data_IF_678115937676
#
_entry.id   IF_678115937676
#
_cell.length_a   1.000
_cell.length_b   1.000
_cell.length_c   1.000
_cell.angle_alpha   90.00
_cell.angle_beta   90.00
_cell.angle_gamma   90.00
#
_symmetry.space_group_name_H-M   'P 1'
#
loop_
_entity.id
_entity.type
_entity.pdbx_description
1 polymer ?
#
# COMPACT_ATOMS: atom_id res chain seq x y z
N UNK A 1 -21.41 11.59 -13.55
CA UNK A 1 -21.34 11.99 -12.22
C UNK A 1 -20.90 11.36 -11.04
N UNK A 2 -19.73 12.32 -10.63
CA UNK A 2 -19.50 11.77 -9.16
C UNK A 2 -20.03 11.64 -8.18
N UNK A 3 -20.21 10.36 -7.60
CA UNK A 3 -20.66 10.81 -6.12
C UNK A 3 -20.03 11.09 -5.42
N UNK A 4 -20.21 12.35 -4.71
CA UNK A 4 -19.53 12.77 -3.73
C UNK A 4 -19.19 12.27 -2.32
N UNK A 5 -18.53 12.15 -2.07
CA UNK A 5 -18.00 11.39 -0.35
C UNK A 5 -19.14 12.13 0.81
N UNK A 6 -19.75 11.20 1.47
CA UNK A 6 -20.07 12.07 2.47
C UNK A 6 -19.01 12.92 3.32
N UNK A 7 -19.01 13.84 4.28
CA UNK A 7 -18.04 14.28 5.46
C UNK A 7 -17.46 13.15 5.75
N UNK A 8 -18.04 12.45 6.61
CA UNK A 8 -17.17 11.58 7.11
C UNK A 8 -16.44 10.52 6.30
N UNK A 9 -16.58 10.05 4.93
CA UNK A 9 -15.93 9.64 4.23
C UNK A 9 -14.69 10.04 3.56
N UNK A 10 -14.87 11.55 3.89
CA UNK A 10 -13.78 13.04 2.69
C UNK A 10 -12.83 12.77 4.32
N UNK A 11 -13.25 12.99 5.42
CA UNK A 11 -12.08 12.76 6.64
C UNK A 11 -11.61 11.83 6.89
N UNK A 12 -12.02 10.22 6.86
CA UNK A 12 -11.81 9.32 6.32
C UNK A 12 -10.43 9.05 5.55
N UNK A 13 -10.91 10.04 4.19
CA UNK A 13 -10.02 9.46 2.79
C UNK A 13 -8.47 10.38 3.32
N UNK A 14 -8.94 11.40 3.82
CA UNK A 14 -7.91 12.74 3.97
C UNK A 14 -6.96 11.70 5.41
N UNK A 15 -7.40 11.20 6.07
CA UNK A 15 -6.72 10.19 7.12
C UNK A 15 -5.40 9.25 6.70
N UNK A 16 -6.25 8.62 5.57
CA UNK A 16 -5.78 7.84 4.36
C UNK A 16 -4.40 8.33 3.77
N UNK A 17 -4.78 9.36 3.53
CA UNK A 17 -3.96 10.08 2.43
C UNK A 17 -2.68 10.89 3.30
N UNK A 18 -2.86 11.01 4.51
CA UNK A 18 -1.94 11.52 5.43
C UNK A 18 -0.67 10.43 6.01
N UNK A 19 -1.69 9.41 6.52
CA UNK A 19 -1.12 8.30 7.15
C UNK A 19 -0.48 7.70 5.72
N UNK A 20 -0.78 7.00 4.63
CA UNK A 20 -0.33 6.58 3.64
C UNK A 20 0.13 7.19 2.34
N UNK A 21 0.28 8.07 2.37
CA UNK A 21 1.21 9.20 1.21
C UNK A 21 0.64 8.85 0.00
N UNK A 22 -0.77 8.12 -0.62
CA UNK A 22 -1.17 7.61 -1.46
C UNK A 22 -2.00 8.81 -2.10
N UNK A 23 -1.66 9.51 -3.05
CA UNK A 23 -2.36 10.69 -3.54
C UNK A 23 -3.60 10.63 -4.23
N UNK A 24 -4.67 11.72 -4.19
CA UNK A 24 -5.63 11.33 -5.29
C UNK A 24 -6.99 11.00 -3.77
N UNK A 25 -6.68 10.46 -2.84
CA UNK A 25 -7.28 10.07 -1.61
C UNK A 25 -8.61 11.40 -1.57
N UNK A 26 -8.00 12.53 -1.45
CA UNK A 26 -8.71 13.98 -1.41
C UNK A 26 -8.11 14.92 -2.66
N UNK A 27 -9.42 15.67 -3.23
CA UNK A 27 -8.68 16.45 -4.32
C UNK A 27 -6.91 17.47 -4.07
N UNK A 28 -7.25 17.46 -2.99
CA UNK A 28 -6.07 18.29 -2.54
C UNK A 28 -4.57 17.32 -1.48
N UNK A 29 -4.82 18.23 -0.68
CA UNK A 29 -3.20 17.45 0.44
C UNK A 29 -3.93 17.50 1.57
N UNK A 30 -3.36 16.76 2.57
CA UNK A 30 -3.88 16.92 4.07
C UNK A 30 -2.71 17.32 4.64
N UNK A 31 -3.05 18.34 5.62
CA UNK A 31 -2.30 19.09 6.72
C UNK A 31 -2.62 18.61 7.79
N UNK A 32 -1.62 17.98 8.76
CA UNK A 32 -1.92 17.41 10.15
C UNK A 32 -1.44 18.07 10.99
N UNK A 33 -1.57 18.88 11.90
CA UNK A 33 -0.89 19.71 12.94
C UNK A 33 -0.81 19.32 14.02
N UNK A 34 0.12 19.28 14.93
CA UNK A 34 0.22 18.86 16.29
C UNK A 34 -0.07 19.80 17.42
N UNK A 35 0.10 21.00 16.88
CA UNK A 35 -0.05 22.17 18.02
C UNK A 35 -1.32 23.36 17.18
N UNK A 36 -2.90 23.32 18.00
CA UNK A 36 -3.42 24.33 17.31
C UNK A 36 -2.94 25.67 16.91
N UNK A 37 -1.76 26.43 17.69
CA UNK A 37 -1.24 27.52 17.59
C UNK A 37 -0.52 27.74 16.05
N UNK A 38 -0.93 26.54 15.63
CA UNK A 38 -0.27 26.73 13.89
C UNK A 38 -1.47 26.68 12.73
N UNK A 39 -2.61 26.47 13.57
CA UNK A 39 -3.71 25.95 12.74
C UNK A 39 -3.94 27.29 11.29
N UNK A 40 -3.40 28.91 12.11
CA UNK A 40 -3.79 30.12 10.79
C UNK A 40 -2.52 29.44 9.61
N UNK A 41 -1.69 29.43 9.86
CA UNK A 41 -0.41 28.86 8.62
C UNK A 41 -0.95 27.52 7.95
N UNK A 42 -1.55 26.70 8.82
CA UNK A 42 -2.12 25.83 8.03
C UNK A 42 -3.22 25.43 7.32
N UNK A 43 -3.94 26.49 7.38
CA UNK A 43 -5.71 27.19 6.18
C UNK A 43 -4.30 27.92 5.23
N UNK A 44 -3.20 28.74 5.36
CA UNK A 44 -2.74 29.64 4.65
C UNK A 44 -2.27 28.47 3.41
N UNK A 45 -1.42 27.68 3.79
CA UNK A 45 -0.65 26.44 3.16
C UNK A 45 -1.71 25.53 2.43
N UNK A 46 -3.09 25.44 2.79
CA UNK A 46 -4.05 24.63 2.10
C UNK A 46 -4.29 25.18 1.20
N UNK A 47 -4.25 24.41 -0.01
CA UNK A 47 -4.90 24.88 -0.97
C UNK A 47 -6.79 24.33 -1.56
N UNK A 48 -7.60 24.52 -2.45
CA UNK A 48 -8.60 24.04 -2.48
C UNK A 48 -8.93 22.47 -2.54
N UNK A 49 -9.61 22.09 -1.77
CA UNK A 49 -9.78 20.23 -1.69
C UNK A 49 -9.55 19.77 -0.40
N UNK A 50 -7.97 20.88 -0.45
CA UNK A 50 -7.01 20.40 0.99
C UNK A 50 -8.19 20.05 2.41
N UNK A 51 -7.84 19.34 3.24
CA UNK A 51 -8.43 18.83 4.79
C UNK A 51 -7.07 19.05 6.05
N UNK A 52 -7.55 20.33 6.80
CA UNK A 52 -6.80 20.35 8.00
C UNK A 52 -7.08 20.12 9.10
N UNK A 53 -6.34 18.85 9.72
CA UNK A 53 -6.39 17.66 10.50
C UNK A 53 -5.64 18.75 11.63
N UNK A 54 -6.21 18.90 13.22
CA UNK A 54 -5.95 19.92 13.84
C UNK A 54 -5.69 19.42 15.03
N UNK A 55 -4.48 18.80 15.80
CA UNK A 55 -4.85 18.16 16.91
C UNK A 55 -5.15 19.53 18.49
N UNK A 56 -6.22 19.24 19.24
CA UNK A 56 -7.08 20.50 19.97
C UNK A 56 -7.44 21.62 19.18
N UNK A 57 -7.63 21.42 18.08
CA UNK A 57 -7.94 22.59 17.16
C UNK A 57 -9.12 23.34 17.68
N UNK A 58 -9.85 24.46 17.36
CA UNK A 58 -11.15 24.75 17.51
C UNK A 58 -12.58 24.07 16.55
N UNK A 59 -12.99 23.94 17.67
CA UNK A 59 -14.20 22.59 16.67
C UNK A 59 -15.31 23.71 16.29
N UNK A 60 -15.45 25.00 17.08
CA UNK A 60 -16.28 25.91 15.75
C UNK A 60 -15.74 26.34 14.66
N UNK A 61 -14.46 26.26 14.00
CA UNK A 61 -13.81 26.74 13.20
C UNK A 61 -14.20 25.42 12.18
N UNK A 62 -14.97 26.18 11.47
CA UNK A 62 -15.56 24.95 10.10
C UNK A 62 -14.63 24.31 8.77
N UNK A 63 -13.80 25.21 8.93
CA UNK A 63 -12.06 24.77 7.68
C UNK A 63 -10.81 23.81 9.00
N UNK A 64 -11.41 23.45 10.02
CA UNK A 64 -10.68 22.23 10.76
C UNK A 64 -10.80 21.69 10.90
N UNK A 65 -10.43 20.31 10.60
CA UNK A 65 -10.79 19.44 11.32
C UNK A 65 -10.36 18.74 12.52
N UNK A 66 -10.95 18.56 13.95
CA UNK A 66 -10.25 18.59 15.17
C UNK A 66 -10.21 17.12 15.64
N UNK A 67 -9.02 17.06 16.16
CA UNK A 67 -8.38 15.97 16.47
C UNK A 67 -7.64 15.94 17.91
N UNK A 68 -8.15 14.54 18.69
CA UNK A 68 -7.68 14.62 20.39
C UNK A 68 -6.52 13.08 19.96
N UNK A 69 -5.61 13.70 21.09
CA UNK A 69 -4.85 12.34 21.02
C UNK A 69 -3.39 12.75 20.55
N UNK A 70 -2.71 11.31 20.32
CA UNK A 70 -1.14 11.80 20.17
C UNK A 70 -0.81 10.93 18.69
N UNK A 71 -0.05 11.31 17.77
CA UNK A 71 0.41 10.37 17.15
C UNK A 71 1.72 9.98 17.21
N UNK A 72 2.87 10.58 18.19
CA UNK A 72 3.94 10.09 18.54
C UNK A 72 4.20 9.34 19.40
N UNK A 73 3.36 8.35 20.24
CA UNK A 73 3.43 7.23 21.05
C UNK A 73 2.87 6.40 20.35
N UNK A 74 3.09 4.98 20.80
CA UNK A 74 2.51 3.60 20.69
C UNK A 74 1.44 3.44 21.32
N UNK A 75 0.25 2.53 20.98
CA UNK A 75 -0.69 2.50 21.63
C UNK A 75 -1.86 3.44 22.17
N UNK A 76 -1.30 4.75 21.76
CA UNK A 76 -2.50 5.80 21.83
C UNK A 76 -3.44 5.93 20.30
N UNK A 77 -4.23 6.51 21.01
CA UNK A 77 -5.48 6.83 19.65
C UNK A 77 -5.91 7.93 19.56
N UNK A 78 -5.91 8.12 18.46
CA UNK A 78 -6.49 9.43 17.73
C UNK A 78 -7.84 9.80 17.29
N UNK A 79 -8.66 10.32 17.93
CA UNK A 79 -10.26 10.81 17.58
C UNK A 79 -10.28 11.80 16.41
N UNK A 80 -10.85 11.70 15.41
CA UNK A 80 -10.90 12.48 14.75
C UNK A 80 -12.66 12.93 14.34
N UNK A 81 -13.01 14.16 14.64
CA UNK A 81 -13.99 14.68 14.34
C UNK A 81 -14.83 14.19 15.15
N UNK A 82 -14.58 14.17 16.25
CA UNK A 82 -15.14 13.22 17.38
C UNK A 82 -15.96 11.77 17.54
N UNK A 83 -15.58 11.54 15.93
CA UNK A 83 -16.32 10.23 15.72
C UNK A 83 -15.15 9.13 14.93
N UNK A 84 -14.19 9.43 14.31
CA UNK A 84 -13.63 8.34 13.94
C UNK A 84 -12.45 8.23 14.83
N UNK A 85 -12.64 6.84 15.53
CA UNK A 85 -11.02 6.44 16.39
C UNK A 85 -10.26 5.97 16.19
N UNK A 86 -8.74 6.28 16.11
CA UNK A 86 -8.06 5.30 14.82
C UNK A 86 -6.99 5.11 16.36
N UNK A 87 -6.42 3.74 16.30
CA UNK A 87 -5.20 3.11 17.16
C UNK A 87 -3.95 3.80 16.29
N UNK A 88 -2.89 4.00 17.34
CA UNK A 88 -1.41 3.73 16.61
C UNK A 88 -0.70 2.81 17.09
N UNK A 89 -0.09 2.33 15.74
CA UNK A 89 0.89 1.29 16.63
C UNK A 89 2.12 0.86 15.64
N UNK A 90 3.49 0.52 16.88
CA UNK A 90 4.63 0.41 15.91
C UNK A 90 4.87 -0.91 15.29
N UNK A 91 5.33 -0.86 14.17
CA UNK A 91 5.33 -1.95 13.21
C UNK A 91 5.90 -3.02 14.48
N UNK A 92 6.81 -3.50 15.17
CA UNK A 92 7.34 -4.46 15.41
C UNK A 92 6.36 -4.86 16.94
N UNK A 93 5.28 -4.01 16.84
CA UNK A 93 4.05 -4.26 18.31
C UNK A 93 2.88 -5.23 17.47
N UNK A 94 2.83 -5.04 16.26
CA UNK A 94 1.45 -5.34 15.54
C UNK A 94 1.63 -6.93 15.78
N UNK A 95 3.06 -7.75 15.49
CA UNK A 95 2.88 -9.38 15.93
C UNK A 95 1.90 -9.49 16.94
N UNK A 96 2.36 -9.22 18.20
CA UNK A 96 2.11 -9.35 19.43
C UNK A 96 0.39 -8.56 19.75
N UNK A 97 0.10 -8.45 19.28
CA UNK A 97 -1.56 -7.20 19.24
C UNK A 97 -2.71 -7.94 18.99
N UNK A 98 -3.83 -7.77 19.23
CA UNK A 98 -5.33 -7.84 18.51
C UNK A 98 -5.51 -6.65 17.62
N UNK A 99 -5.75 -6.10 16.78
CA UNK A 99 -6.45 -5.31 16.10
C UNK A 99 -7.38 -5.49 16.24
N UNK A 100 -8.27 -4.19 17.37
CA UNK A 100 -9.92 -4.73 17.36
C UNK A 100 -10.43 -3.00 16.31
N UNK A 101 -10.25 -2.18 16.15
CA UNK A 101 -10.80 -1.19 15.51
C UNK A 101 -9.96 -0.33 14.43
N UNK A 102 -9.82 0.39 13.85
CA UNK A 102 -8.79 1.17 12.47
C UNK A 102 -8.03 1.45 13.19
N UNK A 103 -6.75 0.62 12.81
CA UNK A 103 -5.24 0.75 13.17
C UNK A 103 -4.02 1.57 12.16
N UNK A 104 -3.45 2.44 12.79
CA UNK A 104 -2.61 2.85 11.91
C UNK A 104 -0.86 2.10 12.26
N UNK A 105 -0.34 1.54 11.48
CA UNK A 105 1.17 1.09 11.49
C UNK A 105 1.91 1.63 11.19
N UNK A 106 2.72 2.87 11.90
CA UNK A 106 3.36 3.51 11.80
C UNK A 106 5.30 2.37 11.92
N UNK A 107 6.27 3.37 11.24
CA UNK A 107 7.19 3.19 11.32
C UNK A 107 8.25 4.04 12.38
N UNK A 108 8.47 3.61 13.35
CA UNK A 108 8.66 5.10 14.81
C UNK A 108 10.58 5.15 14.67
N UNK A 109 11.38 3.60 14.38
CA UNK A 109 12.32 3.38 14.13
C UNK A 109 13.46 2.64 12.62
N UNK A 110 14.56 2.34 12.96
CA UNK A 110 15.09 1.50 11.92
C UNK A 110 14.68 0.14 12.30
N UNK A 111 14.47 -0.23 13.16
CA UNK A 111 14.17 -1.52 13.38
C UNK A 111 13.19 -1.83 12.61
N UNK A 112 11.61 -0.82 13.14
CA UNK A 112 10.51 -1.26 12.05
C UNK A 112 11.07 -1.44 10.74
N UNK A 113 11.27 -1.29 10.38
CA UNK A 113 11.75 -1.04 8.73
C UNK A 113 12.46 -2.04 8.33
N UNK A 114 13.64 -2.86 9.12
CA UNK A 114 14.43 -3.51 8.95
C UNK A 114 13.25 -4.85 8.96
N UNK A 115 12.65 -4.65 9.88
CA UNK A 115 11.64 -6.00 10.43
C UNK A 115 10.68 -6.20 9.29
N UNK A 116 9.92 -5.16 8.67
CA UNK A 116 9.53 -4.80 7.91
C UNK A 116 9.93 -5.92 6.32
N UNK A 117 11.46 -5.52 6.06
CA UNK A 117 11.93 -6.10 5.09
C UNK A 117 12.05 -7.44 5.54
N UNK A 118 12.42 -7.93 6.27
CA UNK A 118 12.42 -9.26 6.95
C UNK A 118 11.17 -9.83 6.52
N UNK A 119 10.32 -9.77 7.48
CA UNK A 119 8.43 -10.00 7.05
C UNK A 119 8.56 -10.10 5.70
N UNK A 120 8.48 -9.13 4.48
CA UNK A 120 8.09 -9.66 3.47
C UNK A 120 9.01 -10.72 2.48
N UNK A 121 10.34 -10.30 3.16
CA UNK A 121 11.61 -11.78 1.87
C UNK A 121 11.08 -13.01 3.06
N UNK A 122 10.37 -13.40 4.16
CA UNK A 122 10.06 -14.35 4.34
C UNK A 122 8.64 -15.06 3.89
N UNK A 123 7.97 -13.65 3.72
CA UNK A 123 6.32 -13.36 2.59
C UNK A 123 6.74 -14.20 1.88
N UNK A 124 7.33 -14.09 0.92
CA UNK A 124 8.13 -14.37 -0.43
C UNK A 124 8.66 -15.71 -0.23
N UNK A 125 9.48 -16.29 0.38
CA UNK A 125 10.15 -17.39 0.47
C UNK A 125 9.35 -18.40 0.75
N UNK A 126 8.67 -18.46 2.00
CA UNK A 126 7.63 -19.37 2.54
C UNK A 126 6.42 -19.05 2.62
N UNK A 127 5.81 -18.04 2.01
CA UNK A 127 4.27 -17.88 1.97
C UNK A 127 3.88 -17.47 3.60
N UNK A 128 4.09 -16.99 4.52
CA UNK A 128 4.21 -16.54 5.56
C UNK A 128 3.99 -15.66 5.89
N UNK A 129 3.05 -15.04 6.33
CA UNK A 129 2.88 -13.62 6.32
C UNK A 129 1.93 -12.87 7.96
N UNK A 130 2.84 -11.88 7.95
CA UNK A 130 2.61 -11.44 9.33
C UNK A 130 1.10 -10.89 9.30
N UNK A 131 0.11 -11.72 10.71
CA UNK A 131 -1.65 -11.94 10.27
C UNK A 131 -2.10 -10.40 10.13
N UNK A 132 -1.61 -10.07 11.28
CA UNK A 132 -1.89 -8.24 11.47
C UNK A 132 -2.27 -6.99 10.27
N UNK A 133 -1.26 -7.48 9.52
CA UNK A 133 -1.07 -6.47 8.11
C UNK A 133 -2.10 -7.15 7.40
N UNK A 134 -2.64 -8.14 7.22
CA UNK A 134 -3.79 -8.38 6.53
C UNK A 134 -5.03 -8.10 7.14
N UNK A 135 -5.29 -7.81 8.04
CA UNK A 135 -6.89 -7.63 9.07
C UNK A 135 -7.29 -6.19 8.11
N UNK A 136 -8.26 -5.52 7.52
CA UNK A 136 -9.43 -5.36 7.09
C UNK A 136 -9.27 -3.88 7.97
N UNK A 137 -8.58 -3.86 9.05
CA UNK A 137 -8.63 -2.42 10.14
C UNK A 137 -7.63 -2.49 9.50
N UNK A 138 -6.26 -2.59 9.48
CA UNK A 138 -4.76 -2.72 9.01
C UNK A 138 -4.68 -1.61 8.06
N UNK A 139 -4.15 -0.33 8.65
CA UNK A 139 -3.61 0.60 7.42
C UNK A 139 -2.12 1.03 7.72
N UNK A 140 -0.94 0.12 6.69
CA UNK A 140 0.00 0.65 7.12
C UNK A 140 0.20 2.04 6.69
N UNK A 141 1.28 2.50 7.30
CA UNK A 141 2.08 3.83 6.72
C UNK A 141 2.75 3.67 5.74
N UNK A 142 3.05 5.24 4.84
CA UNK A 142 4.07 4.73 3.90
C UNK A 142 3.90 4.53 2.60
N UNK A 143 2.74 3.58 2.57
CA UNK A 143 2.56 2.94 1.71
C UNK A 143 2.55 3.74 -0.03
N UNK A 144 2.45 4.59 -0.27
CA UNK A 144 2.71 4.89 -1.44
C UNK A 144 4.37 5.03 -2.05
N UNK A 145 5.08 5.54 -0.80
CA UNK A 145 6.31 5.34 -1.23
C UNK A 145 7.03 3.23 -1.30
N UNK A 146 6.26 2.67 -0.73
CA UNK A 146 6.68 1.30 -0.53
C UNK A 146 5.94 0.73 -1.98
N UNK A 147 5.06 1.45 -2.30
CA UNK A 147 4.18 0.79 -3.60
C UNK A 147 5.14 1.14 -4.70
N UNK A 148 5.79 2.32 -4.91
CA UNK A 148 6.23 2.62 -5.55
C UNK A 148 5.28 4.15 -6.66
N UNK A 149 4.41 4.04 -5.80
CA UNK A 149 3.28 5.56 -6.22
C UNK A 149 4.46 6.41 -6.14
N UNK A 150 4.46 6.50 -7.28
CA UNK A 150 5.52 8.45 -7.89
C UNK A 150 5.34 8.89 -9.25
N UNK A 151 3.91 9.66 -9.25
CA UNK A 151 4.02 10.55 -9.95
C UNK A 151 4.72 11.36 -9.75
N UNK A 152 6.01 11.82 -10.80
CA UNK A 152 6.62 13.06 -10.98
C UNK A 152 6.13 14.45 -10.57
N UNK A 153 4.98 14.31 -11.55
CA UNK A 153 4.06 15.43 -11.36
C UNK A 153 3.19 15.61 -10.44
N UNK A 154 2.85 14.55 -9.54
CA UNK A 154 2.06 14.57 -8.37
C UNK A 154 2.12 16.43 -7.52
N UNK A 155 1.45 16.50 -6.74
CA UNK A 155 1.33 17.79 -6.16
C UNK A 155 1.69 17.01 -4.64
N UNK A 156 2.28 17.36 -3.86
CA UNK A 156 2.64 17.74 -2.28
C UNK A 156 1.24 16.87 -1.46
N UNK A 157 1.11 15.48 -1.31
CA UNK A 157 -0.10 14.74 -0.89
C UNK A 157 -0.43 14.87 0.49
N UNK A 158 0.68 15.18 1.18
CA UNK A 158 0.84 15.23 2.38
C UNK A 158 1.92 16.15 3.12
N UNK A 159 1.04 17.09 4.00
CA UNK A 159 1.90 17.79 5.41
C UNK A 159 1.72 17.45 6.65
N UNK A 160 2.99 17.41 7.34
CA UNK A 160 2.91 17.11 8.86
C UNK A 160 3.55 18.65 9.62
N UNK A 161 2.58 19.27 10.28
CA UNK A 161 3.52 20.18 11.04
C UNK A 161 3.77 19.77 12.53
N UNK A 162 4.89 19.72 12.88
CA UNK A 162 4.66 19.25 14.34
C UNK A 162 4.61 20.00 15.42
N UNK A 163 4.88 19.77 16.37
CA UNK A 163 4.76 20.93 17.62
C UNK A 163 5.38 22.11 17.60
N UNK A 164 6.51 22.06 17.40
CA UNK A 164 7.48 23.15 17.40
C UNK A 164 7.55 23.51 15.98
N UNK A 165 6.55 23.61 15.25
CA UNK A 165 6.77 24.34 13.92
C UNK A 165 7.11 23.80 12.48
N UNK A 166 8.12 22.66 13.24
CA UNK A 166 9.10 21.82 11.85
C UNK A 166 7.50 21.46 10.89
N UNK A 167 8.42 21.51 9.34
CA UNK A 167 7.01 21.01 8.53
C UNK A 167 7.47 19.52 7.95
N UNK A 168 7.09 18.57 7.99
CA UNK A 168 7.73 17.53 7.44
C UNK A 168 6.68 16.65 6.02
N UNK A 169 7.46 15.98 5.58
CA UNK A 169 7.11 15.37 4.17
C UNK A 169 6.28 13.92 4.53
N UNK A 170 4.80 13.76 5.50
CA UNK A 170 4.10 13.33 5.91
C UNK A 170 4.79 12.81 7.66
N UNK A 171 4.15 12.14 8.09
CA UNK A 171 3.85 12.13 9.40
C UNK A 171 5.40 11.59 10.29
N UNK A 172 6.27 10.34 9.36
CA UNK A 172 7.20 10.36 10.14
C UNK A 172 8.31 10.65 9.09
N UNK A 173 7.80 12.15 8.44
CA UNK A 173 8.85 12.85 7.05
C UNK A 173 9.99 13.44 7.38
N UNK A 174 10.56 13.39 5.93
CA UNK A 174 11.96 14.14 5.73
C UNK A 174 11.09 16.09 6.29
N UNK A 175 12.00 16.52 7.00
CA UNK A 175 12.27 17.89 7.20
C UNK A 175 11.75 18.47 5.91
N UNK A 176 10.97 19.44 5.64
CA UNK A 176 11.02 20.18 4.09
C UNK A 176 10.67 21.43 4.64
N UNK A 177 10.26 22.15 5.67
CA UNK A 177 10.36 23.58 5.87
C UNK A 177 10.07 23.76 7.26
N UNK A 178 9.89 25.11 7.49
CA UNK A 178 8.96 25.77 8.98
C UNK A 178 7.94 26.57 8.81
N UNK A 179 7.01 26.57 9.71
CA UNK A 179 5.95 27.18 9.92
C UNK A 179 6.59 28.61 9.76
N UNK A 180 5.85 29.50 8.62
CA UNK A 180 6.07 30.75 8.10
C UNK A 180 6.73 30.51 6.50
N UNK A 181 7.18 29.31 6.42
CA UNK A 181 7.48 28.96 4.98
C UNK A 181 6.56 29.78 3.94
N UNK A 182 7.17 29.77 2.78
CA UNK A 182 6.02 29.64 1.63
C UNK A 182 5.66 28.40 1.19
N UNK A 183 4.40 28.38 0.78
CA UNK A 183 4.03 26.30 0.32
C UNK A 183 4.97 26.16 -1.14
N UNK A 184 4.96 27.33 -2.02
CA UNK A 184 6.13 27.27 -2.86
C UNK A 184 7.57 26.67 -2.67
N UNK A 185 8.00 26.96 -1.85
CA UNK A 185 9.29 26.98 -1.30
C UNK A 185 9.49 25.26 -0.81
N UNK A 186 8.19 25.36 0.24
CA UNK A 186 8.30 23.66 0.81
C UNK A 186 7.93 22.45 -0.17
N UNK A 187 7.45 23.11 -1.37
CA UNK A 187 7.18 21.98 -2.44
C UNK A 187 9.10 21.91 -3.30
N UNK A 188 8.87 22.84 -3.81
CA UNK A 188 10.16 22.74 -4.16
C UNK A 188 11.30 21.96 -3.52
N UNK A 189 11.42 21.84 -2.07
CA UNK A 189 12.18 21.07 -1.34
C UNK A 189 11.35 19.75 -0.95
N UNK A 190 10.47 19.56 -1.24
CA UNK A 190 10.12 17.78 -1.15
C UNK A 190 10.18 17.24 -2.80
N UNK A 191 10.28 18.33 -3.93
CA UNK A 191 10.53 17.87 -5.51
C UNK A 191 11.37 16.72 -4.89
N UNK A 192 12.77 16.83 -5.01
CA UNK A 192 13.91 15.78 -5.17
C UNK A 192 13.68 14.62 -3.97
N UNK A 193 12.77 14.78 -3.15
CA UNK A 193 12.54 13.20 -2.12
C UNK A 193 11.27 12.76 -2.47
N UNK A 194 10.81 12.39 -3.83
CA UNK A 194 9.87 11.51 -4.50
C UNK A 194 10.46 10.25 -5.28
N UNK A 195 9.50 9.32 -4.92
CA UNK A 195 8.21 9.11 -4.08
C UNK A 195 7.80 9.69 -2.78
N UNK A 196 7.39 10.29 -1.79
CA UNK A 196 7.14 10.92 -0.74
C UNK A 196 8.44 10.47 0.45
N UNK A 197 9.47 10.42 0.30
CA UNK A 197 10.31 9.75 0.82
C UNK A 197 10.12 10.37 2.43
N UNK A 198 9.05 9.83 3.09
CA UNK A 198 8.72 10.09 4.59
C UNK A 198 10.29 9.50 5.57
N UNK A 199 11.08 8.29 4.53
CA UNK A 199 12.04 7.73 5.40
C UNK A 199 13.59 8.54 6.16
N UNK A 200 13.50 9.70 5.28
CA UNK A 200 15.18 10.53 5.69
C UNK A 200 15.42 10.76 6.87
N UNK A 201 14.27 10.56 7.73
CA UNK A 201 13.80 11.50 9.66
C UNK A 201 15.09 9.76 9.88
N UNK A 202 14.25 8.21 9.35
CA UNK A 202 14.89 7.88 10.21
C UNK A 202 16.11 6.84 9.92
N UNK A 203 16.57 7.03 8.87
CA UNK A 203 17.62 6.40 8.21
C UNK A 203 18.19 7.23 6.65
N UNK A 204 19.24 6.64 6.29
CA UNK A 204 20.10 7.79 5.23
C UNK A 204 19.31 7.17 3.91
N UNK A 205 18.30 8.36 3.17
CA UNK A 205 17.98 7.84 1.77
C UNK A 205 18.08 7.39 1.14
N UNK A 206 19.68 7.14 0.73
CA UNK A 206 19.91 6.32 -0.14
C UNK A 206 20.04 4.60 0.23
N UNK A 207 20.12 4.09 1.34
CA UNK A 207 19.68 3.20 2.07
C UNK A 207 18.60 2.67 1.47
N UNK A 208 17.56 3.27 1.73
CA UNK A 208 16.35 3.03 1.62
C UNK A 208 15.98 2.75 0.43
N UNK A 209 16.28 3.42 -0.35
CA UNK A 209 16.29 3.35 -2.18
C UNK A 209 16.88 2.22 -2.49
N UNK A 210 18.40 2.02 -1.95
CA UNK A 210 18.91 0.69 -2.24
C UNK A 210 18.14 -0.48 -1.69
N UNK A 211 17.68 -0.49 -0.46
CA UNK A 211 16.81 -1.80 -0.20
C UNK A 211 15.64 -1.61 -1.10
N UNK A 212 15.02 -0.83 -1.39
CA UNK A 212 13.72 -0.72 -2.47
C UNK A 212 14.02 -1.37 -3.93
N UNK A 213 15.13 -1.08 -4.46
CA UNK A 213 15.60 -1.65 -4.92
C UNK A 213 15.92 -3.08 -5.41
N UNK A 214 16.60 -3.48 -4.18
CA UNK A 214 17.26 -5.04 -4.46
C UNK A 214 15.76 -5.71 -3.77
N UNK A 215 14.86 -5.05 -3.49
CA UNK A 215 13.35 -5.63 -3.35
C UNK A 215 12.25 -5.31 -4.25
N UNK A 216 12.15 -5.46 -5.86
CA UNK A 216 11.27 -5.03 -6.60
C UNK A 216 10.14 -6.03 -6.43
N UNK A 217 10.14 -6.61 -5.42
CA UNK A 217 8.40 -7.67 -5.29
C UNK A 217 7.61 -6.99 -3.67
N UNK A 218 8.28 -5.78 -3.41
CA UNK A 218 7.78 -4.97 -2.07
C UNK A 218 6.52 -4.80 -2.73
N UNK A 219 6.13 -3.94 -3.54
CA UNK A 219 4.65 -3.49 -4.18
C UNK A 219 4.27 -4.53 -4.47
N UNK A 220 4.53 -5.70 -4.62
CA UNK A 220 3.68 -7.07 -4.94
C UNK A 220 2.96 -7.35 -3.49
N UNK A 221 4.22 -7.73 -2.85
CA UNK A 221 4.13 -8.15 -1.34
C UNK A 221 2.71 -7.28 -0.43
N UNK A 222 2.70 -5.95 -0.26
CA UNK A 222 1.81 -5.07 -0.15
C UNK A 222 0.37 -5.73 -0.82
N UNK A 223 0.52 -5.78 -2.30
CA UNK A 223 -0.88 -6.10 -2.60
C UNK A 223 -1.50 -7.21 -2.22
N UNK A 224 -0.44 -8.27 -1.60
CA UNK A 224 -0.77 -9.49 -1.35
C UNK A 224 -1.47 -9.45 0.30
N UNK A 225 -0.65 -8.20 0.99
CA UNK A 225 -1.74 -8.29 2.34
C UNK A 225 -2.92 -7.54 1.90
N UNK A 226 -3.16 -6.81 0.94
CA UNK A 226 -4.51 -6.03 0.22
C UNK A 226 -5.41 -7.60 0.09
N UNK A 227 -4.80 -8.49 -0.77
CA UNK A 227 -5.24 -9.81 -0.98
C UNK A 227 -6.05 -10.91 0.05
N UNK A 228 -5.44 -10.77 0.75
CA UNK A 228 -5.62 -11.25 2.23
C UNK A 228 -6.95 -10.76 2.97
N UNK A 229 -7.29 -9.32 2.67
CA UNK A 229 -8.62 -8.93 3.17
C UNK A 229 -9.98 -9.46 2.44
N UNK A 230 -9.82 -9.86 1.28
CA UNK A 230 -11.02 -10.19 0.50
C UNK A 230 -11.18 -12.38 0.67
N UNK A 231 -10.15 -12.74 1.86
CA UNK A 231 -10.34 -14.23 1.60
C UNK A 231 -10.80 -14.37 3.32
N UNK A 232 -11.84 -14.77 3.56
CA UNK A 232 -12.61 -14.74 4.95
C UNK A 232 -11.60 -15.77 5.88
N UNK A 233 -11.80 -15.18 7.41
CA UNK A 233 -10.70 -15.49 8.18
C UNK A 233 -10.93 -17.07 8.10
N UNK A 234 -11.95 -17.69 8.28
CA UNK A 234 -12.03 -19.26 8.31
C UNK A 234 -11.47 -20.17 6.99
N UNK A 235 -11.34 -19.52 5.88
CA UNK A 235 -10.74 -19.76 4.37
C UNK A 235 -9.09 -19.23 4.70
N UNK A 236 -8.60 -17.93 5.28
CA UNK A 236 -7.24 -18.38 5.41
C UNK A 236 -6.29 -19.37 6.02
N UNK A 237 -6.83 -20.34 7.02
CA UNK A 237 -5.90 -21.35 7.13
C UNK A 237 -6.45 -21.94 6.38
N UNK A 238 -5.09 -22.64 5.59
CA UNK A 238 -4.83 -23.45 4.44
C UNK A 238 -5.03 -23.19 3.19
N UNK A 239 -5.40 -22.10 2.96
CA UNK A 239 -5.29 -21.35 2.07
C UNK A 239 -3.69 -20.74 1.20
N UNK A 240 -3.09 -20.62 0.53
CA UNK A 240 -1.62 -20.38 -0.16
C UNK A 240 -2.14 -19.31 -1.35
N UNK A 241 -1.45 -18.87 -1.44
CA UNK A 241 -0.75 -17.38 -1.99
C UNK A 241 0.14 -18.02 -3.47
N UNK A 242 -0.47 -18.28 -4.47
CA UNK A 242 1.00 -18.80 -5.34
C UNK A 242 1.35 -17.30 -5.55
N UNK A 243 3.11 -17.69 -5.47
CA UNK A 243 3.94 -16.56 -5.66
C UNK A 243 4.64 -16.07 -4.42
N UNK A 244 3.96 -17.03 -3.61
CA UNK A 244 4.53 -16.73 -1.98
C UNK A 244 5.11 -17.72 -1.39
N UNK A 245 5.84 -18.61 -1.66
CA UNK A 245 6.42 -19.79 -0.87
C UNK A 245 5.96 -21.02 -1.48
N UNK A 246 5.09 -20.66 -2.96
CA UNK A 246 4.43 -21.69 -3.39
C UNK A 246 4.55 -21.46 -5.21
N UNK A 247 4.83 -22.02 -6.20
CA UNK A 247 4.83 -22.50 -7.33
C UNK A 247 4.21 -23.24 -8.23
N UNK A 248 3.38 -23.04 -8.81
CA UNK A 248 2.97 -23.95 -9.51
C UNK A 248 3.39 -25.02 -10.64
N UNK A 249 4.47 -24.31 -11.50
CA UNK A 249 5.44 -24.30 -12.03
C UNK A 249 6.78 -24.54 -12.53
N UNK A 250 7.18 -23.96 -10.78
CA UNK A 250 8.49 -24.62 -10.18
C UNK A 250 9.36 -22.83 -10.36
N UNK A 251 8.74 -21.64 -11.01
CA UNK A 251 9.34 -20.80 -10.91
C UNK A 251 10.94 -20.36 -10.25
N UNK A 252 11.78 -20.03 -10.97
CA UNK A 252 13.10 -20.01 -10.32
C UNK A 252 12.96 -18.36 -9.75
N UNK A 253 13.96 -17.75 -8.52
CA UNK A 253 13.76 -16.40 -7.92
C UNK A 253 14.11 -15.58 -9.50
N UNK A 254 14.94 -15.81 -10.38
CA UNK A 254 15.05 -15.36 -11.23
C UNK A 254 14.25 -15.23 -12.53
N UNK A 255 13.15 -15.69 -12.67
CA UNK A 255 11.48 -15.29 -13.06
C UNK A 255 11.38 -14.00 -12.39
N UNK A 256 10.37 -12.94 -13.06
CA UNK A 256 9.82 -11.38 -12.39
C UNK A 256 9.23 -12.26 -11.84
N UNK A 257 8.68 -11.25 -11.23
CA UNK A 257 7.32 -11.76 -10.42
C UNK A 257 5.85 -10.45 -11.13
N UNK A 258 4.81 -11.04 -11.14
CA UNK A 258 3.81 -10.00 -11.20
C UNK A 258 3.17 -9.08 -11.27
N UNK A 259 3.06 -7.75 -11.89
CA UNK A 259 2.44 -6.46 -11.09
C UNK A 259 2.36 -6.62 -9.77
N UNK A 260 2.48 -5.52 -9.00
CA UNK A 260 1.48 -5.59 -7.88
C UNK A 260 -0.69 -5.75 -7.65
N UNK A 261 -0.55 -5.12 -9.46
CA UNK A 261 -2.28 -5.29 -9.60
C UNK A 261 -2.95 -6.39 -10.68
N UNK A 262 -1.60 -7.14 -10.72
CA UNK A 262 -1.95 -8.22 -11.60
C UNK A 262 -3.24 -9.21 -10.47
N UNK A 263 -3.98 -9.96 -10.83
CA UNK A 263 -4.78 -11.24 -10.19
C UNK A 263 -3.72 -12.01 -9.14
N UNK A 264 -4.52 -12.29 -7.98
CA UNK A 264 -3.78 -13.34 -7.19
C UNK A 264 -4.69 -14.78 -7.72
N UNK A 265 -3.59 -16.22 -7.37
CA UNK A 265 -4.27 -17.17 -7.37
C UNK A 265 -4.24 -17.81 -5.91
N UNK A 266 -5.39 -18.45 -5.67
CA UNK A 266 -5.41 -18.93 -4.75
C UNK A 266 -5.91 -20.46 -4.40
N UNK A 267 -4.28 -21.13 -3.73
CA UNK A 267 -4.85 -22.56 -3.79
C UNK A 267 -5.24 -22.98 -2.33
N UNK A 268 -6.02 -23.68 -2.16
CA UNK A 268 -6.78 -24.77 -1.29
C UNK A 268 -7.24 -25.83 -1.01
N UNK A 269 -6.34 -26.75 -0.85
CA UNK A 269 -6.62 -28.68 -0.71
C UNK A 269 -6.91 -28.89 -2.42
N UNK A 270 -6.08 -27.79 -3.74
CA UNK A 270 -5.87 -28.69 -4.75
C UNK A 270 -6.90 -27.91 -5.55
N UNK A 271 -7.61 -27.01 -4.76
CA UNK A 271 -8.45 -26.37 -5.92
C UNK A 271 -8.08 -25.17 -5.66
N UNK A 272 -8.19 -24.54 -7.00
CA UNK A 272 -7.65 -22.96 -7.45
C UNK A 272 -8.90 -21.91 -7.71
N UNK A 273 -8.33 -20.79 -7.40
CA UNK A 273 -9.08 -19.44 -7.50
C UNK A 273 -8.48 -18.92 -8.12
N UNK A 274 -9.05 -17.40 -8.99
CA UNK A 274 -8.39 -16.52 -9.39
C UNK A 274 -8.73 -15.02 -8.79
N UNK A 275 -8.13 -14.16 -8.11
CA UNK A 275 -8.81 -13.29 -7.00
C UNK A 275 -8.07 -11.98 -7.89
N UNK A 276 -8.95 -11.45 -8.74
CA UNK A 276 -8.79 -9.89 -8.73
C UNK A 276 -9.42 -8.97 -7.72
N UNK A 277 -8.06 -7.98 -7.02
CA UNK A 277 -8.18 -7.33 -6.28
C UNK A 277 -8.68 -5.78 -6.44
N UNK A 278 -8.94 -5.63 -7.92
CA UNK A 278 -8.97 -4.72 -8.33
C UNK A 278 -10.31 -4.59 -8.64
N UNK A 279 -11.21 -5.29 -9.32
CA UNK A 279 -12.63 -5.25 -9.42
C UNK A 279 -13.10 -5.89 -8.39
N UNK A 280 -12.77 -6.34 -7.32
CA UNK A 280 -12.96 -7.23 -6.30
C UNK A 280 -13.65 -8.83 -6.71
N UNK A 281 -13.44 -9.16 -7.91
CA UNK A 281 -13.69 -10.52 -8.38
C UNK A 281 -12.75 -11.89 -7.82
N UNK A 282 -13.46 -13.32 -7.73
CA UNK A 282 -13.15 -14.21 -7.36
C UNK A 282 -13.79 -15.13 -8.84
N UNK A 283 -12.91 -15.85 -9.36
CA UNK A 283 -12.97 -17.22 -10.20
C UNK A 283 -12.40 -18.33 -9.90
N UNK A 284 -12.85 -19.41 -10.15
CA UNK A 284 -12.53 -20.86 -10.21
C UNK A 284 -12.14 -20.86 -11.27
N UNK A 285 -10.87 -21.72 -11.32
CA UNK A 285 -9.99 -21.79 -12.45
C UNK A 285 -9.45 -23.37 -12.78
N UNK A 286 -9.02 -23.74 -13.25
CA UNK A 286 -8.56 -25.12 -13.48
C UNK A 286 -6.98 -25.31 -13.05
N UNK A 287 -6.54 -26.86 -12.37
CA UNK A 287 -4.52 -26.01 -12.35
C UNK A 287 -3.92 -26.07 -13.90
N UNK A 288 -4.36 -26.41 -14.47
CA UNK A 288 -3.08 -25.99 -15.71
C UNK A 288 -3.28 -24.87 -16.22
N UNK A 289 -4.42 -24.12 -16.06
CA UNK A 289 -5.22 -22.64 -16.09
C UNK A 289 -4.32 -21.54 -15.12
N UNK A 290 -4.39 -22.47 -13.84
CA UNK A 290 -3.30 -21.38 -12.85
C UNK A 290 -2.31 -21.57 -12.93
N UNK A 291 -1.65 -22.67 -13.75
CA UNK A 291 -0.12 -22.93 -14.02
C UNK A 291 0.52 -21.77 -15.14
N UNK A 292 -0.91 -21.56 -16.25
CA UNK A 292 -0.68 -20.64 -17.29
C UNK A 292 -0.17 -19.24 -17.21
N UNK A 293 -1.32 -18.59 -16.13
CA UNK A 293 -1.46 -17.64 -15.37
C UNK A 293 -0.12 -17.25 -14.60
N UNK A 294 0.21 -18.35 -13.91
CA UNK A 294 1.79 -17.76 -13.09
C UNK A 294 2.66 -17.76 -13.55
N UNK A 295 2.50 -18.58 -14.93
CA UNK A 295 3.91 -18.23 -16.06
C UNK A 295 3.54 -16.87 -17.22
N UNK A 296 2.61 -17.10 -17.08
CA UNK A 296 2.76 -15.58 -18.25
C UNK A 296 2.32 -14.17 -17.01
N UNK A 297 2.42 -14.30 -16.00
CA UNK A 297 2.46 -13.06 -15.14
C UNK A 297 3.65 -12.52 -14.30
N UNK A 298 4.43 -13.95 -14.46
CA UNK A 298 5.49 -13.57 -14.14
C UNK A 298 6.73 -13.68 -15.55
N UNK A 299 6.58 -14.25 -16.04
CA UNK A 299 7.55 -13.59 -17.19
C UNK A 299 6.86 -12.80 -18.49
N UNK A 300 5.55 -12.30 -18.22
CA UNK A 300 5.22 -10.98 -19.15
C UNK A 300 5.62 -11.53 -20.90
N UNK A 301 5.35 -12.34 -20.73
CA UNK A 301 5.36 -13.08 -22.52
C UNK A 301 4.68 -14.42 -22.67
N UNK A 302 3.97 -14.57 -23.55
CA UNK A 302 2.69 -15.83 -24.16
C UNK A 302 4.06 -16.99 -24.36
N UNK A 303 5.00 -16.46 -24.80
CA UNK A 303 5.91 -17.72 -25.83
C UNK A 303 6.69 -18.19 -24.75
N UNK A 304 7.73 -17.22 -23.81
CA UNK A 304 8.22 -17.87 -22.73
C UNK A 304 7.44 -18.37 -21.27
N UNK A 305 6.31 -17.76 -21.39
CA UNK A 305 4.95 -19.00 -20.24
C UNK A 305 4.45 -20.16 -20.90
N UNK A 306 4.53 -20.08 -21.89
CA UNK A 306 4.17 -21.52 -22.80
C UNK A 306 5.39 -22.60 -23.13
N UNK A 307 6.66 -22.13 -23.14
CA UNK A 307 7.63 -23.29 -22.65
C UNK A 307 7.62 -23.52 -21.05
N UNK A 308 7.56 -22.73 -20.48
CA UNK A 308 7.85 -23.12 -19.19
C UNK A 308 6.81 -24.07 -18.48
N UNK A 309 5.52 -23.33 -19.06
CA UNK A 309 4.68 -24.10 -19.12
C UNK A 309 4.44 -26.00 -18.96
N UNK A 310 4.42 -26.14 -20.53
CA UNK A 310 4.73 -27.39 -21.25
C UNK A 310 5.25 -28.04 -20.60
N UNK A 311 6.23 -27.82 -20.25
CA UNK A 311 7.49 -28.28 -19.38
C UNK A 311 6.83 -29.49 -18.35
N UNK A 312 6.14 -28.39 -16.98
CA UNK A 312 5.54 -28.60 -15.93
C UNK A 312 4.42 -29.45 -16.15
N UNK A 313 3.45 -29.23 -17.27
CA UNK A 313 2.36 -30.33 -17.65
C UNK A 313 2.95 -31.10 -18.60
N UNK A 314 3.42 -31.68 -19.11
CA UNK A 314 3.92 -32.39 -19.67
C UNK A 314 3.41 -31.96 -21.30
N UNK A 315 3.23 -31.32 -21.73
CA UNK A 315 2.47 -31.01 -22.87
C UNK A 315 3.36 -30.56 -24.35
N UNK A 316 2.79 -30.73 -25.22
CA UNK A 316 3.72 -29.99 -26.48
C UNK A 316 4.03 -28.43 -26.32
N UNK A 317 4.67 -28.41 -26.94
CA UNK A 317 4.87 -26.41 -27.04
C UNK A 317 4.26 -26.07 -27.05
N UNK A 318 3.35 -26.51 -28.32
CA UNK A 318 2.05 -25.44 -29.61
C UNK A 318 1.27 -25.98 -28.91
N UNK A 319 0.59 -26.57 -27.86
CA UNK A 319 -0.46 -26.84 -27.47
C UNK A 319 -0.23 -25.96 -25.92
N UNK A 320 0.50 -25.43 -25.27
CA UNK A 320 0.89 -25.03 -24.47
C UNK A 320 0.59 -23.12 -25.00
N UNK A 321 1.34 -23.14 -26.30
CA UNK A 321 1.29 -21.43 -26.61
C UNK A 321 -0.09 -21.24 -26.86
N UNK A 322 -0.81 -22.25 -27.58
CA UNK A 322 -2.37 -21.82 -28.14
C UNK A 322 -3.15 -21.57 -27.00
N UNK A 323 -2.93 -22.71 -25.65
CA UNK A 323 -3.72 -22.87 -24.53
C UNK A 323 -3.23 -21.00 -23.55
N UNK A 324 -2.00 -20.96 -23.63
CA UNK A 324 -1.43 -19.22 -23.45
C UNK A 324 -1.81 -18.19 -24.21
N UNK A 325 -2.39 -18.20 -25.49
CA UNK A 325 -2.89 -17.09 -26.34
C UNK A 325 -4.45 -17.31 -25.55
N UNK A 326 -5.20 -18.13 -25.74
CA UNK A 326 -6.62 -18.65 -24.99
C UNK A 326 -7.05 -17.98 -23.68
N UNK A 327 -6.26 -18.14 -22.72
CA UNK A 327 -6.25 -17.51 -21.33
C UNK A 327 -6.09 -16.38 -21.58
N UNK A 328 -4.89 -15.35 -21.86
CA UNK A 328 -4.89 -14.25 -22.16
C UNK A 328 -6.22 -13.11 -23.05
N UNK A 329 -6.71 -13.96 -24.51
CA UNK A 329 -7.79 -13.43 -24.78
C UNK A 329 -8.72 -13.62 -23.43
N UNK A 330 -9.24 -14.76 -23.18
CA UNK A 330 -10.60 -14.75 -21.93
C UNK A 330 -10.57 -14.29 -20.76
N UNK A 331 -9.38 -13.86 -20.50
CA UNK A 331 -9.04 -12.77 -19.57
C UNK A 331 -8.74 -11.49 -19.73
N UNK A 332 -8.66 -11.25 -20.70
CA UNK A 332 -8.77 -9.70 -21.37
C UNK A 332 -10.64 -9.17 -21.17
N UNK A 333 -11.43 -10.73 -22.01
CA UNK A 333 -12.63 -10.13 -21.85
C UNK A 333 -13.13 -10.18 -20.28
N UNK A 334 -12.60 -10.66 -19.68
CA UNK A 334 -13.30 -9.61 -18.29
C UNK A 334 -12.97 -8.98 -17.90
N UNK A 335 -11.72 -8.28 -18.28
CA UNK A 335 -10.96 -6.86 -18.23
C UNK A 335 -9.83 -7.15 -17.28
N UNK A 336 -9.35 -8.07 -17.07
CA UNK A 336 -7.80 -8.96 -16.26
C UNK A 336 -6.77 -8.48 -17.38
N UNK A 337 -5.90 -7.65 -16.86
CA UNK A 337 -4.49 -7.69 -17.35
C UNK A 337 -3.32 -8.58 -16.97
N UNK A 338 -3.04 -9.41 -17.72
CA UNK A 338 -1.89 -10.29 -17.32
C UNK A 338 -0.55 -9.51 -17.19
N UNK A 339 -0.74 -9.06 -18.69
CA UNK A 339 0.64 -8.24 -19.72
C UNK A 339 1.02 -6.89 -18.80
N UNK A 340 0.08 -6.41 -18.22
CA UNK A 340 0.18 -4.72 -18.08
C UNK A 340 0.26 -4.04 -19.23
N UNK A 341 -0.10 -4.30 -20.40
CA UNK A 341 -0.35 -3.39 -22.01
C UNK A 341 -1.39 -2.18 -21.48
N UNK A 342 -1.33 -1.83 -20.35
CA UNK A 342 -2.38 -0.65 -19.98
C UNK A 342 -1.61 0.53 -19.15
#
# INVERSE_FOLDING_TARGET
>A
MELALSQQQAIAAAVDQWVTGIPGRIPGHTVFVENAGHSSYAKEIAEDGSVVLVIDGDADDPDLVTVKGRYDESGEELLVDGSLSIEIQDYLAVPFISLVGPTVIRFAGQDDWQSFFDDADEARSSGHFVRQLSEVNAVLSERALLAGHGNADSTLARIHITANGTILNGPSGTVIGWVGDELQDIRARAMPLKPESSIASLTHAPEVVAALNNRPWVPRYLAALDAWKFIGPEQRAGTRLVGFGLSLYGAPDSHGLPLPNAPFILEREGEYKLLDTTAGRVFTIGRDAAVLIEAISNLRGVEAAAGVAAVSMGISPELAKSSAEAVVEQLGHLGIDLLGGH
#
